data_IF_038519251834
#
_entry.id   IF_038519251834
#
_cell.length_a   1.000
_cell.length_b   1.000
_cell.length_c   1.000
_cell.angle_alpha   90.00
_cell.angle_beta   90.00
_cell.angle_gamma   90.00
#
_symmetry.space_group_name_H-M   'P 1'
#
loop_
_entity.id
_entity.type
_entity.pdbx_description
1 polymer ?
#
# COMPACT_ATOMS: atom_id res chain seq x y z
N UNK A 1 -11.99 15.02 -13.67
CA UNK A 1 -12.46 13.80 -14.01
C UNK A 1 -12.29 12.90 -12.79
N UNK A 2 -13.16 12.37 -12.10
CA UNK A 2 -13.72 12.10 -10.74
C UNK A 2 -12.42 10.65 -10.46
N UNK A 3 -12.01 10.53 -9.21
CA UNK A 3 -11.47 8.61 -8.98
C UNK A 3 -12.55 7.97 -9.21
N UNK A 4 -13.80 8.42 -8.51
CA UNK A 4 -15.02 7.31 -8.77
C UNK A 4 -15.13 6.47 -9.60
N UNK A 5 -15.06 7.47 -10.86
CA UNK A 5 -15.52 7.34 -11.89
C UNK A 5 -14.35 6.24 -13.04
N UNK A 6 -13.33 6.78 -12.41
CA UNK A 6 -12.21 5.58 -12.80
C UNK A 6 -12.37 4.01 -12.22
N UNK A 7 -12.36 4.42 -11.20
CA UNK A 7 -12.59 3.09 -10.11
C UNK A 7 -13.73 2.25 -10.52
N UNK A 8 -14.66 2.70 -10.94
CA UNK A 8 -15.48 1.95 -11.66
C UNK A 8 -16.05 1.42 -12.70
N UNK A 9 -15.28 2.40 -13.88
CA UNK A 9 -14.51 0.98 -14.88
C UNK A 9 -13.23 0.33 -15.14
N UNK A 10 -12.50 0.67 -13.78
CA UNK A 10 -11.08 0.42 -14.33
C UNK A 10 -11.13 -1.40 -13.44
N UNK A 11 -11.10 -2.39 -15.06
CA UNK A 11 -11.05 -3.84 -14.66
C UNK A 11 -9.81 -4.20 -13.49
N UNK A 12 -8.56 -3.31 -13.25
CA UNK A 12 -8.14 -3.59 -12.36
C UNK A 12 -8.29 -3.58 -11.15
N UNK A 13 -9.42 -2.21 -10.72
CA UNK A 13 -10.17 -2.70 -9.29
C UNK A 13 -10.51 -3.59 -9.34
N UNK A 14 -11.87 -3.50 -10.63
CA UNK A 14 -12.81 -4.93 -10.07
C UNK A 14 -11.91 -6.16 -10.16
N UNK A 15 -10.89 -6.55 -10.64
CA UNK A 15 -10.17 -7.74 -10.88
C UNK A 15 -9.57 -8.02 -8.70
N UNK A 16 -8.95 -6.66 -8.46
CA UNK A 16 -8.35 -6.88 -7.25
C UNK A 16 -9.66 -7.05 -6.22
N UNK A 17 -10.62 -6.47 -6.38
CA UNK A 17 -11.79 -6.42 -5.32
C UNK A 17 -12.43 -7.53 -5.16
N UNK A 18 -12.78 -8.61 -6.41
CA UNK A 18 -12.66 -9.66 -6.56
C UNK A 18 -11.67 -10.99 -6.19
N UNK A 19 -10.45 -10.47 -5.54
CA UNK A 19 -9.68 -11.19 -5.38
C UNK A 19 -9.22 -11.73 -3.83
N UNK A 20 -8.68 -13.22 -3.37
CA UNK A 20 -8.66 -13.44 -1.94
C UNK A 20 -8.43 -12.25 -1.25
N UNK A 21 -8.09 -10.69 -1.71
CA UNK A 21 -7.52 -9.61 -0.38
C UNK A 21 -8.57 -8.40 -0.90
N UNK A 22 -9.74 -8.21 -1.75
CA UNK A 22 -10.62 -7.82 -2.06
C UNK A 22 -11.29 -6.81 -1.05
N UNK A 23 -11.55 -7.31 -0.03
CA UNK A 23 -11.99 -6.54 1.25
C UNK A 23 -10.85 -5.10 1.62
N UNK A 24 -9.76 -5.22 1.19
CA UNK A 24 -8.23 -4.53 1.66
C UNK A 24 -8.39 -3.51 0.79
N UNK A 25 -8.45 -3.87 -0.77
CA UNK A 25 -8.72 -3.14 -1.99
C UNK A 25 -9.57 -2.46 -1.57
N UNK A 26 -11.13 -2.65 -1.86
CA UNK A 26 -11.99 -2.00 -1.48
C UNK A 26 -12.18 -0.68 -0.43
N UNK A 27 -11.65 -0.67 0.95
CA UNK A 27 -10.98 0.17 1.68
C UNK A 27 -9.74 1.22 1.13
N UNK A 28 -8.88 0.75 0.67
CA UNK A 28 -8.06 1.80 0.49
C UNK A 28 -8.43 2.37 -1.03
N UNK A 29 -9.81 1.52 -1.82
CA UNK A 29 -10.35 2.78 -3.02
C UNK A 29 -10.94 3.62 -2.22
N UNK A 30 -11.69 3.35 -1.29
CA UNK A 30 -12.59 4.46 -0.46
C UNK A 30 -11.56 5.72 0.04
N UNK A 31 -10.45 5.35 0.87
CA UNK A 31 -9.42 6.10 0.82
C UNK A 31 -8.67 6.81 -0.49
N UNK A 32 -8.57 6.57 -0.82
CA UNK A 32 -8.36 6.87 -2.49
C UNK A 32 -9.06 8.10 -3.01
N UNK A 33 -10.83 7.90 -2.78
CA UNK A 33 -11.56 8.76 -2.63
C UNK A 33 -11.89 9.90 -1.92
N UNK A 34 -11.47 10.20 -0.74
CA UNK A 34 -11.24 10.85 -0.47
C UNK A 34 -10.04 11.95 -0.03
N UNK A 35 -8.65 11.22 -0.71
CA UNK A 35 -7.56 11.86 -1.06
C UNK A 35 -7.38 12.71 -2.36
N UNK A 36 -8.60 12.01 -3.34
CA UNK A 36 -9.05 12.65 -4.51
C UNK A 36 -7.32 12.67 -5.53
N UNK A 37 -6.54 12.09 -5.39
CA UNK A 37 -5.66 11.94 -6.03
C UNK A 37 -6.15 12.48 -8.00
N UNK A 38 -4.96 12.79 -8.74
CA UNK A 38 -5.07 13.03 -10.19
C UNK A 38 -5.23 11.09 -10.71
N UNK A 39 -5.78 11.43 -11.83
CA UNK A 39 -6.58 9.71 -12.24
C UNK A 39 -4.99 9.01 -12.33
N UNK A 40 -3.91 9.69 -13.09
CA UNK A 40 -2.86 8.92 -13.70
C UNK A 40 -2.27 8.29 -11.95
N UNK A 41 -2.44 8.90 -11.05
CA UNK A 41 -2.30 8.81 -9.77
C UNK A 41 -3.00 7.66 -9.02
N UNK A 42 -4.45 7.26 -9.40
CA UNK A 42 -5.42 6.46 -8.93
C UNK A 42 -4.80 5.28 -9.72
N UNK A 43 -4.61 4.94 -11.08
CA UNK A 43 -4.01 4.13 -11.31
C UNK A 43 -2.84 3.14 -11.17
N UNK A 44 -1.90 4.18 -10.81
CA UNK A 44 -0.46 4.09 -9.87
C UNK A 44 -0.92 3.29 -8.99
N UNK A 45 -1.69 4.14 -7.93
CA UNK A 45 -1.90 3.40 -6.59
C UNK A 45 -2.41 2.20 -6.43
N UNK A 46 -3.66 1.84 -7.53
CA UNK A 46 -4.11 0.55 -7.46
C UNK A 46 -3.07 -0.60 -8.01
N UNK A 47 -2.07 -0.04 -8.55
CA UNK A 47 -1.19 -1.41 -9.42
C UNK A 47 -0.11 -1.26 -8.82
N UNK A 48 0.20 -0.09 -8.07
CA UNK A 48 1.24 -0.45 -6.78
C UNK A 48 0.56 -1.40 -5.48
N UNK A 49 -0.79 -1.98 -5.10
CA UNK A 49 -1.22 -2.22 -4.45
C UNK A 49 -1.32 -3.62 -4.86
N UNK A 50 -1.77 -4.15 -6.10
CA UNK A 50 -2.44 -5.47 -6.66
C UNK A 50 -1.07 -6.13 -7.10
N UNK A 51 0.24 -5.12 -7.10
CA UNK A 51 1.51 -6.21 -7.74
C UNK A 51 2.00 -7.17 -6.69
N UNK A 52 1.91 -6.54 -5.27
CA UNK A 52 2.55 -7.20 -3.83
C UNK A 52 1.56 -7.96 -3.51
N UNK A 53 0.20 -7.83 -3.68
CA UNK A 53 -0.61 -8.64 -3.24
C UNK A 53 -0.82 -9.47 -4.06
N UNK A 54 -0.69 -10.12 -5.76
CA UNK A 54 -0.54 -10.86 -6.74
C UNK A 54 0.90 -11.68 -5.93
N UNK A 55 2.01 -10.81 -5.88
CA UNK A 55 3.14 -11.49 -5.74
C UNK A 55 3.29 -12.07 -4.56
N UNK A 56 3.07 -12.31 -3.51
CA UNK A 56 2.60 -12.77 -2.27
C UNK A 56 2.10 -13.90 -2.42
N UNK A 57 0.51 -13.69 -3.14
CA UNK A 57 0.10 -14.81 -3.53
C UNK A 57 0.53 -16.02 -4.62
N UNK A 58 1.47 -15.91 -5.08
CA UNK A 58 2.21 -16.54 -6.15
C UNK A 58 3.35 -16.82 -5.02
N UNK A 59 3.90 -16.37 -3.88
CA UNK A 59 4.77 -17.10 -3.51
C UNK A 59 4.47 -18.17 -2.04
N UNK A 60 3.33 -18.13 -1.94
CA UNK A 60 2.69 -18.90 -0.73
C UNK A 60 3.03 -17.92 0.64
N UNK A 61 3.10 -16.32 0.69
CA UNK A 61 3.09 -15.72 1.64
C UNK A 61 1.45 -15.64 1.42
N UNK A 62 1.20 -15.56 3.20
CA UNK A 62 -0.29 -14.99 3.59
C UNK A 62 0.30 -12.80 3.84
N UNK A 63 -1.27 -12.54 3.75
CA UNK A 63 -1.52 -11.37 4.26
C UNK A 63 -1.04 -11.27 4.86
N UNK A 64 -1.41 -11.35 6.82
CA UNK A 64 -0.67 -11.27 7.60
C UNK A 64 1.11 -11.62 7.56
N UNK A 65 1.80 -11.87 6.83
CA UNK A 65 3.13 -12.17 7.02
C UNK A 65 3.76 -10.88 5.62
N UNK A 66 2.86 -9.87 5.67
CA UNK A 66 2.99 -8.35 4.84
C UNK A 66 3.74 -7.30 6.27
N UNK A 67 4.90 -6.86 5.99
CA UNK A 67 5.39 -6.21 6.73
C UNK A 67 6.29 -5.37 5.54
N UNK A 68 7.05 -4.50 6.40
CA UNK A 68 7.76 -3.26 5.68
C UNK A 68 8.96 -3.94 4.85
N UNK A 69 9.82 -5.06 5.14
CA UNK A 69 10.83 -5.86 4.56
C UNK A 69 10.26 -6.94 3.68
N UNK A 70 9.19 -8.04 3.55
CA UNK A 70 8.41 -8.24 2.57
C UNK A 70 8.29 -7.31 1.04
N UNK A 71 7.17 -6.08 1.28
CA UNK A 71 7.17 -4.82 0.89
C UNK A 71 8.37 -4.16 -0.38
N UNK A 72 10.26 -4.25 0.71
CA UNK A 72 11.35 -3.51 0.65
C UNK A 72 11.72 -4.96 -0.39
N UNK A 73 10.79 -6.31 -0.62
CA UNK A 73 11.80 -7.43 -1.06
C UNK A 73 10.52 -7.44 -2.75
N UNK A 74 9.72 -7.05 -2.51
CA UNK A 74 8.76 -6.79 -3.52
C UNK A 74 9.32 -5.58 -4.70
N UNK A 75 9.73 -4.95 -3.79
CA UNK A 75 9.97 -3.49 -4.92
C UNK A 75 11.27 -4.05 -5.27
N UNK A 76 12.18 -4.90 -4.16
CA UNK A 76 13.73 -5.45 -5.61
C UNK A 76 13.27 -6.30 -6.76
N UNK A 77 11.91 -6.99 -6.43
CA UNK A 77 11.36 -7.60 -7.74
C UNK A 77 11.12 -7.42 -8.66
N UNK A 78 10.44 -6.34 -8.27
CA UNK A 78 9.52 -5.24 -9.63
C UNK A 78 10.59 -4.68 -10.02
N UNK A 79 11.42 -3.62 -9.40
CA UNK A 79 12.63 -3.48 -9.94
C UNK A 79 13.49 -3.63 -10.91
N UNK A 80 13.66 -5.01 -11.03
CA UNK A 80 14.44 -5.80 -12.21
C UNK A 80 13.60 -6.08 -13.24
N UNK A 81 12.13 -5.20 -13.40
CA UNK A 81 11.02 -5.86 -14.09
C UNK A 81 10.88 -3.91 -14.51
N UNK A 82 10.62 -3.47 -13.90
CA UNK A 82 9.14 -2.00 -14.06
C UNK A 82 10.47 -1.44 -13.54
N UNK A 83 10.07 0.40 -14.00
CA UNK A 83 11.10 1.35 -12.50
C UNK A 83 10.22 1.75 -11.62
N UNK A 84 10.28 1.81 -10.69
CA UNK A 84 10.55 2.19 -9.41
C UNK A 84 10.31 3.99 -9.29
N UNK A 85 9.22 5.00 -9.06
CA UNK A 85 9.20 5.63 -8.90
C UNK A 85 9.25 6.30 -7.66
N UNK A 86 10.17 7.70 -6.87
CA UNK A 86 10.32 8.03 -5.89
C UNK A 86 9.14 7.78 -5.29
N UNK A 87 8.11 8.07 -5.99
CA UNK A 87 6.50 7.88 -4.73
C UNK A 87 5.91 6.82 -4.32
N UNK A 88 6.59 5.46 -4.84
CA UNK A 88 5.88 4.32 -4.73
C UNK A 88 6.06 3.76 -3.40
N UNK A 89 7.13 3.96 -3.01
CA UNK A 89 7.52 3.66 -1.62
C UNK A 89 6.47 4.50 -0.51
N UNK A 90 6.49 5.52 -0.37
CA UNK A 90 5.78 6.27 0.35
C UNK A 90 4.24 5.63 0.31
N UNK A 91 4.13 5.52 -1.23
CA UNK A 91 2.25 4.69 -1.28
C UNK A 91 2.34 3.57 -0.85
N UNK A 92 2.97 2.73 -0.98
CA UNK A 92 3.20 1.02 -0.32
C UNK A 92 3.30 1.14 1.60
N UNK A 93 3.39 1.97 1.89
CA UNK A 93 3.67 2.30 3.48
C UNK A 93 2.57 3.32 4.00
N UNK A 94 1.65 3.95 2.76
CA UNK A 94 0.33 4.77 3.37
C UNK A 94 -0.37 2.96 3.40
N UNK A 95 -0.75 2.80 2.58
CA UNK A 95 -1.60 0.60 2.23
C UNK A 95 -1.08 0.05 3.51
N UNK A 96 0.15 0.04 3.44
CA UNK A 96 0.86 -0.79 4.90
C UNK A 96 -0.07 -0.34 6.31
N UNK A 97 -0.47 1.13 6.51
CA UNK A 97 -0.96 1.69 7.04
C UNK A 97 -2.39 1.34 7.11
N UNK A 98 -3.13 1.46 6.16
CA UNK A 98 -4.52 0.75 5.98
C UNK A 98 -4.96 -0.77 6.34
N UNK A 99 -3.80 -1.38 6.13
CA UNK A 99 -4.04 -2.68 5.97
C UNK A 99 -3.79 -3.67 7.82
N UNK A 100 -3.09 -2.24 8.70
CA UNK A 100 -2.62 -2.22 9.78
C UNK A 100 -4.04 -1.55 11.01
N UNK A 101 -4.46 -0.56 10.63
CA UNK A 101 -5.60 -0.10 10.86
C UNK A 101 -6.87 -1.26 10.84
N UNK A 102 -7.03 -1.91 10.11
CA UNK A 102 -7.76 -3.06 9.80
C UNK A 102 -7.41 -4.11 10.53
N UNK A 103 -6.30 -4.30 11.27
CA UNK A 103 -5.81 -5.39 12.07
C UNK A 103 -5.47 -6.64 11.16
N UNK A 104 -5.25 -6.51 9.93
CA UNK A 104 -5.08 -7.41 9.08
C UNK A 104 -3.66 -7.88 8.84
N UNK A 105 -2.11 -7.13 9.67
CA UNK A 105 -1.32 -7.26 9.64
C UNK A 105 -0.54 -6.93 10.86
N UNK A 106 0.40 -7.30 11.66
CA UNK A 106 0.77 -7.50 12.91
C UNK A 106 1.24 -5.62 12.79
N UNK A 107 0.61 -4.90 14.16
CA UNK A 107 1.02 -3.24 14.56
C UNK A 107 2.70 -3.48 14.11
N UNK A 108 3.13 -2.35 13.87
CA UNK A 108 4.51 -1.83 13.48
C UNK A 108 4.85 -1.52 14.78
N UNK A 109 6.23 -2.50 14.88
CA UNK A 109 6.80 -2.61 15.95
C UNK A 109 8.19 -1.32 15.12
N UNK A 110 7.17 -0.42 16.02
CA UNK A 110 8.19 0.81 15.63
C UNK A 110 9.46 0.17 16.55
N UNK A 111 10.65 0.21 16.06
CA UNK A 111 11.88 0.12 17.07
C UNK A 111 12.58 1.29 17.76
N UNK A 112 12.67 0.94 19.41
CA UNK A 112 12.53 1.83 20.20
C UNK A 112 13.15 3.39 19.86
N UNK A 113 12.18 4.59 20.14
CA UNK A 113 12.79 5.52 19.50
C UNK A 113 14.49 6.14 20.41
N UNK A 114 15.08 6.31 19.03
CA UNK A 114 16.58 6.24 19.96
C UNK A 114 16.61 7.85 20.49
N UNK A 115 17.72 7.48 21.05
CA UNK A 115 17.78 9.09 21.92
C UNK A 115 17.93 10.52 20.64
N UNK A 116 18.09 10.30 19.42
CA UNK A 116 17.75 11.27 18.61
C UNK A 116 16.66 11.80 18.40
N UNK A 117 15.47 10.61 18.51
CA UNK A 117 14.04 10.64 17.83
C UNK A 117 13.31 11.10 18.59
N UNK A 118 14.16 11.43 20.58
CA UNK A 118 13.43 11.56 21.46
C UNK A 118 13.53 13.08 21.25
N UNK A 119 14.47 13.58 20.90
CA UNK A 119 14.84 15.40 21.08
C UNK A 119 13.99 15.95 20.15
N UNK A 120 13.89 15.31 19.06
CA UNK A 120 12.87 16.27 17.85
C UNK A 120 11.46 16.29 18.70
N UNK A 121 10.90 15.06 19.18
CA UNK A 121 9.59 15.38 20.14
C UNK A 121 9.48 16.22 20.97
N UNK A 122 10.65 16.80 21.25
CA UNK A 122 10.86 18.02 22.33
C UNK A 122 10.55 19.19 22.22
N UNK A 123 10.70 18.96 20.14
CA UNK A 123 11.02 20.68 20.13
C UNK A 123 9.30 20.85 19.34
N UNK A 124 8.51 19.68 19.38
CA UNK A 124 7.32 20.21 18.99
C UNK A 124 6.01 20.20 20.03
N UNK A 125 6.15 20.60 21.14
CA UNK A 125 5.18 20.80 22.24
C UNK A 125 5.12 22.33 22.70
#
# INVERSE_FOLDING_TARGET
>A
MEVEWYLDRSRLDQCLRSGPHGQFVERYAARLVEERPVRDGTWRCLNMVGGPLSWIASRRYKLVDLDEQVVERYLRHRGRRQSIQPGDRAELKRWLSVVREEGAIAPLVLPPLTRHDRIFREFDA
#
